data_IF_402433822971
#
_entry.id   IF_402433822971
#
_cell.length_a   1.000
_cell.length_b   1.000
_cell.length_c   1.000
_cell.angle_alpha   90.00
_cell.angle_beta   90.00
_cell.angle_gamma   90.00
#
_symmetry.space_group_name_H-M   'P 1'
#
loop_
_entity.id
_entity.type
_entity.pdbx_description
1 polymer ?
#
# COMPACT_ATOMS: atom_id res chain seq x y z
N UNK A 1 -50.99 -26.80 27.60
CA UNK A 1 -50.12 -26.06 27.90
C UNK A 1 -50.04 -25.05 26.56
N UNK A 2 -51.26 -23.76 27.69
CA UNK A 2 -51.42 -22.69 26.66
C UNK A 2 -51.14 -21.18 27.08
N UNK A 3 -50.01 -21.15 26.14
CA UNK A 3 -49.07 -19.96 26.49
C UNK A 3 -48.16 -19.71 25.14
N UNK A 4 -48.54 -19.70 23.75
CA UNK A 4 -48.39 -19.15 23.00
C UNK A 4 -49.09 -18.44 22.40
N UNK A 5 -50.70 -17.86 22.17
CA UNK A 5 -51.35 -16.92 21.48
C UNK A 5 -52.14 -15.68 22.09
N UNK A 6 -51.78 -14.96 22.02
CA UNK A 6 -52.66 -13.82 22.11
C UNK A 6 -51.65 -12.18 22.10
N UNK A 7 -50.02 -12.29 22.42
CA UNK A 7 -49.50 -10.82 22.24
C UNK A 7 -48.29 -11.07 21.71
N UNK A 8 -47.96 -12.69 21.28
CA UNK A 8 -46.54 -12.95 20.59
C UNK A 8 -46.41 -12.54 19.35
N UNK A 9 -46.98 -12.68 18.05
CA UNK A 9 -46.53 -12.36 17.02
C UNK A 9 -46.24 -11.06 16.88
N UNK A 10 -46.07 -9.64 17.41
CA UNK A 10 -46.04 -8.56 17.07
C UNK A 10 -44.88 -8.33 17.65
N UNK A 11 -44.64 -8.53 18.91
CA UNK A 11 -43.35 -8.20 20.05
C UNK A 11 -42.28 -9.46 19.45
N UNK A 12 -42.25 -10.20 18.60
CA UNK A 12 -41.51 -10.96 18.36
C UNK A 12 -41.11 -10.35 17.11
N UNK A 13 -41.61 -10.54 16.06
CA UNK A 13 -41.45 -9.64 14.87
C UNK A 13 -40.64 -8.52 15.29
N UNK A 14 -40.88 -7.45 16.25
CA UNK A 14 -40.34 -6.12 16.95
C UNK A 14 -38.74 -6.34 17.32
N UNK A 15 -39.12 -7.36 17.85
CA UNK A 15 -37.25 -8.24 18.56
C UNK A 15 -37.29 -8.92 17.51
N UNK A 16 -37.25 -9.26 16.57
CA UNK A 16 -36.66 -9.73 15.00
C UNK A 16 -36.39 -8.78 14.78
N UNK A 17 -36.68 -7.75 14.18
CA UNK A 17 -36.51 -6.57 13.47
C UNK A 17 -35.31 -5.59 14.28
N UNK A 18 -35.34 -5.28 15.55
CA UNK A 18 -34.45 -4.84 16.22
C UNK A 18 -32.92 -5.42 16.42
N UNK A 19 -32.60 -6.90 15.99
CA UNK A 19 -31.55 -7.81 15.53
C UNK A 19 -31.27 -7.13 14.79
N UNK A 20 -31.99 -7.35 13.69
CA UNK A 20 -31.49 -7.30 12.12
C UNK A 20 -30.90 -5.68 12.29
N UNK A 21 -31.86 -4.36 12.68
CA UNK A 21 -30.71 -3.15 12.58
C UNK A 21 -29.36 -3.05 13.33
N UNK A 22 -29.88 -4.28 14.78
CA UNK A 22 -28.17 -4.08 14.89
C UNK A 22 -27.17 -4.44 14.63
N UNK A 23 -27.67 -5.89 14.21
CA UNK A 23 -26.61 -6.09 12.98
C UNK A 23 -26.46 -5.99 12.02
N UNK A 24 -26.82 -5.00 11.24
CA UNK A 24 -26.58 -4.41 9.57
C UNK A 24 -25.64 -3.09 10.18
N UNK A 25 -26.11 -2.33 11.57
CA UNK A 25 -25.22 -1.45 11.89
C UNK A 25 -23.84 -1.78 12.43
N UNK A 26 -23.93 -2.81 13.18
CA UNK A 26 -22.56 -3.32 13.22
C UNK A 26 -21.71 -3.91 12.39
N UNK A 27 -22.29 -4.38 11.41
CA UNK A 27 -21.40 -4.77 10.41
C UNK A 27 -21.18 -3.48 9.55
N UNK A 28 -21.93 -2.73 9.35
CA UNK A 28 -21.37 -1.23 8.74
C UNK A 28 -20.38 -0.64 9.46
N UNK A 29 -20.48 -0.51 10.99
CA UNK A 29 -19.17 -0.13 11.52
C UNK A 29 -18.05 -0.46 11.29
N UNK A 30 -18.16 -2.01 11.28
CA UNK A 30 -17.44 -2.97 10.84
C UNK A 30 -16.46 -2.75 9.60
N UNK A 31 -17.24 -2.82 8.67
CA UNK A 31 -16.50 -2.65 7.03
C UNK A 31 -16.49 -1.29 7.01
N UNK A 32 -16.75 0.03 7.76
CA UNK A 32 -16.26 1.37 7.92
C UNK A 32 -14.37 1.17 8.25
N UNK A 33 -14.20 0.47 9.02
CA UNK A 33 -12.65 -0.04 9.53
C UNK A 33 -12.17 -0.85 8.72
N UNK A 34 -12.48 -1.86 8.17
CA UNK A 34 -11.83 -2.39 7.16
C UNK A 34 -11.57 -1.37 6.03
N UNK A 35 -12.71 -0.62 5.43
CA UNK A 35 -12.44 0.51 4.27
C UNK A 35 -11.07 1.22 4.42
N UNK A 36 -11.54 1.85 5.86
CA UNK A 36 -10.16 2.54 6.01
C UNK A 36 -8.83 1.89 6.07
N UNK A 37 -8.46 0.56 6.65
CA UNK A 37 -7.56 -0.17 6.67
C UNK A 37 -7.13 -0.26 4.82
N UNK A 38 -7.49 -0.54 4.00
CA UNK A 38 -8.13 -0.54 2.77
C UNK A 38 -7.42 0.77 1.87
N UNK A 39 -7.80 1.81 2.49
CA UNK A 39 -7.27 3.46 1.52
C UNK A 39 -6.10 3.32 2.49
N UNK A 40 -5.95 2.99 4.08
CA UNK A 40 -4.06 3.36 3.93
C UNK A 40 -3.29 2.59 3.67
N UNK A 41 -3.82 1.23 2.93
CA UNK A 41 -3.16 -0.01 2.33
C UNK A 41 -2.31 0.66 1.13
N UNK A 42 -3.53 1.37 0.17
CA UNK A 42 -3.52 1.61 -0.83
C UNK A 42 -2.31 3.27 -0.75
N UNK A 43 -2.76 4.06 -0.03
CA UNK A 43 -1.81 5.16 -0.16
C UNK A 43 -0.25 4.80 0.22
N UNK A 44 -0.55 3.83 0.96
CA UNK A 44 1.25 3.22 1.58
C UNK A 44 2.00 2.56 -0.02
N UNK A 45 1.11 1.83 -0.89
CA UNK A 45 1.06 1.20 -2.01
C UNK A 45 1.84 2.38 -3.31
N UNK A 46 1.48 3.20 -2.96
CA UNK A 46 1.58 4.61 -3.95
C UNK A 46 2.30 5.51 -3.26
N UNK A 47 2.39 6.24 -2.17
CA UNK A 47 3.26 6.93 -1.54
C UNK A 47 4.69 6.54 -0.93
N UNK A 48 4.61 5.36 -0.24
CA UNK A 48 5.61 4.74 0.00
C UNK A 48 6.81 3.64 -0.36
N UNK A 49 5.68 3.40 -1.32
CA UNK A 49 6.54 1.76 -2.69
C UNK A 49 6.40 2.77 -3.93
N UNK A 50 5.62 3.01 -4.65
CA UNK A 50 5.31 3.40 -5.88
C UNK A 50 6.40 4.11 -6.04
N UNK A 51 6.02 5.53 -5.42
CA UNK A 51 7.33 6.88 -5.61
C UNK A 51 8.63 6.52 -5.08
N UNK A 52 8.62 5.45 -3.99
CA UNK A 52 10.18 5.13 -3.29
C UNK A 52 10.61 4.55 -4.87
N UNK A 53 10.05 3.71 -5.58
CA UNK A 53 10.69 2.96 -6.74
C UNK A 53 11.02 3.48 -7.72
N UNK A 54 10.14 5.07 -8.20
CA UNK A 54 10.61 5.77 -8.82
C UNK A 54 11.70 6.57 -8.88
N UNK A 55 11.80 6.85 -7.47
CA UNK A 55 13.20 7.79 -6.81
C UNK A 55 14.61 6.87 -6.78
N UNK A 56 14.46 5.74 -6.68
CA UNK A 56 15.62 5.00 -6.90
C UNK A 56 15.60 4.56 -8.08
N UNK A 57 14.96 4.13 -9.09
CA UNK A 57 15.09 4.05 -10.76
C UNK A 57 15.90 5.69 -11.24
N UNK A 58 15.27 6.62 -10.76
CA UNK A 58 15.90 8.21 -11.04
C UNK A 58 17.05 8.23 -10.58
N UNK A 59 17.46 7.35 -9.23
CA UNK A 59 18.85 7.72 -8.86
C UNK A 59 19.95 6.82 -9.80
N UNK A 60 19.49 5.30 -9.88
CA UNK A 60 19.79 4.62 -10.92
C UNK A 60 20.63 5.31 -12.79
N UNK A 61 19.07 5.67 -12.90
CA UNK A 61 19.98 6.76 -14.18
C UNK A 61 20.40 7.42 -14.11
N UNK A 62 20.45 8.49 -12.99
CA UNK A 62 21.20 9.61 -12.65
C UNK A 62 22.50 8.94 -12.56
N UNK A 63 22.88 7.55 -11.47
CA UNK A 63 24.35 7.19 -11.51
C UNK A 63 25.08 6.68 -12.74
N UNK A 64 24.13 5.77 -14.02
CA UNK A 64 24.49 5.58 -14.83
C UNK A 64 25.13 6.48 -15.55
N UNK A 65 24.54 7.67 -15.91
CA UNK A 65 24.93 8.95 -16.81
C UNK A 65 25.92 9.51 -16.41
N UNK A 66 26.18 9.11 -14.79
CA UNK A 66 27.21 9.96 -14.27
C UNK A 66 28.56 8.82 -14.68
N UNK A 67 28.56 8.03 -14.43
CA UNK A 67 29.56 6.81 -14.32
C UNK A 67 29.83 6.91 -16.30
N UNK A 68 28.82 6.90 -17.35
CA UNK A 68 29.24 7.16 -18.77
C UNK A 68 30.08 8.36 -18.67
N UNK A 69 29.43 9.34 -18.83
CA UNK A 69 30.49 10.56 -17.92
C UNK A 69 31.98 10.40 -17.87
N UNK A 70 31.94 9.74 -16.58
CA UNK A 70 33.07 9.54 -15.88
C UNK A 70 34.33 8.81 -17.17
N UNK A 71 33.78 7.41 -16.94
CA UNK A 71 34.61 6.35 -18.40
C UNK A 71 34.93 7.38 -20.12
N UNK A 72 34.01 8.69 -20.39
CA UNK A 72 34.09 9.09 -21.43
C UNK A 72 35.38 9.67 -20.82
N UNK A 73 35.68 10.43 -19.67
CA UNK A 73 36.57 11.37 -19.38
C UNK A 73 37.60 10.71 -19.26
N UNK A 74 38.03 9.73 -18.59
CA UNK A 74 39.13 8.46 -18.55
C UNK A 74 39.73 7.97 -19.64
N UNK A 75 38.52 7.33 -20.82
CA UNK A 75 39.36 7.28 -21.66
C UNK A 75 40.27 8.63 -22.61
N UNK A 76 39.66 9.99 -22.77
CA UNK A 76 39.98 11.05 -23.40
C UNK A 76 40.93 11.80 -22.41
N UNK A 77 41.68 11.32 -21.45
CA UNK A 77 42.04 12.44 -20.01
C UNK A 77 41.78 13.79 -20.08
N UNK A 78 40.77 14.47 -20.46
CA UNK A 78 40.09 15.21 -20.34
C UNK A 78 39.48 15.79 -19.19
N UNK A 79 39.82 15.57 -17.91
CA UNK A 79 39.38 15.62 -16.45
C UNK A 79 38.33 16.88 -16.49
N UNK A 80 39.08 18.18 -16.76
CA UNK A 80 38.55 19.16 -16.29
C UNK A 80 37.20 20.26 -17.11
N UNK A 81 36.54 19.32 -18.46
CA UNK A 81 35.71 19.64 -18.92
C UNK A 81 34.10 19.17 -18.46
N UNK A 82 34.23 18.02 -17.47
CA UNK A 82 32.89 17.46 -17.15
C UNK A 82 32.93 17.49 -15.58
N UNK A 83 33.49 18.57 -15.29
CA UNK A 83 33.17 18.72 -13.59
C UNK A 83 31.45 19.71 -13.70
N UNK A 84 31.57 20.70 -14.56
CA UNK A 84 30.29 21.21 -14.52
C UNK A 84 29.16 20.16 -14.32
N UNK A 85 29.13 19.63 -15.31
CA UNK A 85 27.73 18.41 -15.62
C UNK A 85 28.02 17.11 -14.09
N UNK A 86 28.84 16.50 -13.60
CA UNK A 86 29.05 16.65 -12.46
C UNK A 86 28.39 16.72 -11.01
N UNK A 87 28.60 17.87 -11.25
CA UNK A 87 27.78 19.03 -10.04
C UNK A 87 25.81 19.01 -10.16
N UNK A 88 25.79 18.91 -11.40
CA UNK A 88 24.77 18.77 -11.77
C UNK A 88 24.20 17.60 -11.52
N UNK A 89 24.48 16.65 -11.38
CA UNK A 89 23.71 14.97 -11.01
C UNK A 89 23.92 15.01 -9.52
N UNK A 90 25.01 15.23 -8.61
CA UNK A 90 24.56 15.51 -7.36
C UNK A 90 24.20 16.12 -7.21
N UNK A 91 23.64 17.22 -7.77
CA UNK A 91 22.41 17.96 -6.92
C UNK A 91 21.30 17.55 -7.25
N UNK A 92 20.83 16.52 -8.35
CA UNK A 92 19.90 16.33 -9.26
C UNK A 92 19.57 14.97 -7.40
N UNK A 93 20.55 14.57 -7.45
CA UNK A 93 20.54 13.17 -6.82
C UNK A 93 20.24 13.27 -5.64
N UNK A 94 20.50 14.79 -5.26
CA UNK A 94 20.59 14.93 -3.63
C UNK A 94 18.86 15.15 -3.22
N UNK A 95 18.34 15.78 -4.65
CA UNK A 95 16.87 16.26 -4.12
C UNK A 95 16.15 14.92 -4.44
N UNK A 96 16.88 13.67 -5.04
CA UNK A 96 16.17 12.62 -5.29
C UNK A 96 16.47 11.91 -3.35
N UNK A 97 17.46 12.11 -2.86
CA UNK A 97 17.57 11.09 -1.57
C UNK A 97 16.87 11.99 -0.80
N UNK A 98 16.48 13.24 -0.67
CA UNK A 98 15.47 14.12 0.54
C UNK A 98 14.51 13.17 -0.06
N UNK A 99 13.75 13.18 -1.02
CA UNK A 99 12.42 12.45 -1.18
C UNK A 99 12.41 11.38 -0.71
N UNK A 100 13.61 10.46 -1.00
CA UNK A 100 13.58 8.83 -0.80
C UNK A 100 13.11 9.03 1.04
N UNK A 101 14.23 9.76 1.30
CA UNK A 101 14.20 9.84 3.27
C UNK A 101 12.65 10.67 3.34
N UNK A 102 11.80 10.85 2.91
CA UNK A 102 10.00 11.24 3.33
C UNK A 102 9.43 9.69 2.76
N UNK A 103 9.44 9.26 2.89
CA UNK A 103 8.77 8.09 2.47
C UNK A 103 8.80 7.45 3.82
N UNK A 104 7.88 6.09 3.80
CA UNK A 104 8.50 5.28 4.88
C UNK A 104 9.23 4.07 4.62
N UNK A 105 10.50 4.14 5.48
CA UNK A 105 11.22 3.31 5.33
C UNK A 105 11.37 2.41 6.25
N UNK A 106 11.56 0.53 5.71
CA UNK A 106 11.72 -0.42 7.04
C UNK A 106 13.28 0.08 7.61
N UNK A 107 13.12 -0.90 8.59
CA UNK A 107 14.87 -1.14 9.17
C UNK A 107 16.01 -1.67 8.47
N UNK A 108 15.37 -2.18 7.22
CA UNK A 108 16.49 -2.94 6.21
C UNK A 108 16.42 -2.05 4.82
N UNK A 109 15.89 -1.54 4.80
CA UNK A 109 15.63 -0.21 3.60
C UNK A 109 16.70 1.11 3.91
N UNK A 110 16.25 1.06 5.32
CA UNK A 110 17.16 2.64 6.54
C UNK A 110 18.80 1.95 6.12
N UNK A 111 19.17 0.68 6.49
CA UNK A 111 20.20 0.62 6.22
C UNK A 111 21.00 0.23 5.53
N UNK A 112 20.36 -0.24 4.15
CA UNK A 112 20.93 -0.48 2.51
C UNK A 112 21.16 1.00 2.14
N UNK A 113 20.35 2.21 2.58
CA UNK A 113 20.08 3.12 2.23
C UNK A 113 20.57 4.08 2.29
N UNK A 114 22.05 3.90 3.96
CA UNK A 114 22.46 4.48 4.32
C UNK A 114 23.55 3.79 3.41
N UNK A 115 23.34 2.66 3.41
CA UNK A 115 25.14 2.14 2.77
C UNK A 115 25.44 2.68 1.17
N UNK A 116 23.62 2.98 0.57
CA UNK A 116 24.01 3.39 -0.88
C UNK A 116 24.40 5.22 -0.29
N UNK A 117 24.40 5.78 0.55
CA UNK A 117 24.35 7.05 0.75
C UNK A 117 25.91 7.30 1.02
N UNK A 118 26.63 6.67 1.87
CA UNK A 118 27.94 6.29 1.40
C UNK A 118 28.47 5.80 0.66
N UNK A 119 28.55 5.00 -0.26
CA UNK A 119 28.99 4.49 -1.62
C UNK A 119 28.52 6.16 -2.28
N UNK A 120 27.88 6.62 -2.22
CA UNK A 120 27.62 7.81 -3.41
C UNK A 120 28.80 8.88 -3.18
N UNK A 121 28.78 9.37 -1.73
CA UNK A 121 29.47 10.32 -1.12
C UNK A 121 30.93 9.74 -1.32
N UNK A 122 31.35 8.59 -1.41
CA UNK A 122 32.39 8.11 -1.69
C UNK A 122 33.15 8.33 -3.46
N UNK A 123 32.19 7.87 -4.12
CA UNK A 123 32.31 8.13 -5.52
C UNK A 123 32.91 9.83 -5.86
N UNK A 124 31.53 10.70 -5.40
CA UNK A 124 31.28 12.46 -5.23
C UNK A 124 32.95 12.70 -4.77
N UNK A 125 33.61 12.07 -3.70
CA UNK A 125 35.00 12.83 -2.97
C UNK A 125 36.46 12.08 -3.88
N UNK A 126 35.64 10.92 -5.04
CA UNK A 126 36.86 10.38 -5.79
C UNK A 126 36.81 11.45 -6.58
N UNK A 127 35.77 11.84 -7.65
CA UNK A 127 35.43 12.63 -8.28
C UNK A 127 36.43 14.02 -8.30
N UNK A 128 35.91 14.39 -7.12
CA UNK A 128 36.34 15.92 -7.11
C UNK A 128 38.00 15.88 -6.22
N UNK A 129 38.52 14.50 -6.01
CA UNK A 129 40.18 14.58 -6.21
C UNK A 129 41.19 14.34 -7.73
N UNK A 130 39.73 13.71 -8.25
CA UNK A 130 40.08 13.97 -9.96
C UNK A 130 40.20 15.04 -10.46
N UNK A 131 38.88 15.67 -9.87
CA UNK A 131 38.73 17.31 -10.72
C UNK A 131 40.07 18.18 -10.35
N UNK A 132 40.85 18.16 -9.25
CA UNK A 132 41.72 18.57 -8.48
C UNK A 132 42.84 18.84 -9.45
N UNK A 133 42.92 17.54 -9.84
CA UNK A 133 44.33 17.01 -10.71
C UNK A 133 44.74 18.38 -11.83
N UNK A 134 45.97 18.45 -12.51
CA UNK A 134 46.24 19.59 -13.15
C UNK A 134 45.64 19.38 -15.01
N UNK A 135 45.08 20.21 -15.19
CA UNK A 135 44.68 20.49 -16.50
C UNK A 135 45.37 19.42 -17.92
N UNK A 136 44.91 18.49 -18.52
CA UNK A 136 45.19 17.26 -19.07
C UNK A 136 46.55 16.02 -18.86
N UNK A 137 46.36 15.92 -16.91
CA UNK A 137 46.94 15.00 -16.55
C UNK A 137 46.01 13.49 -16.76
N UNK A 138 46.42 12.60 -17.38
CA UNK A 138 45.82 11.23 -16.95
C UNK A 138 45.34 10.75 -15.94
N UNK A 139 44.14 10.40 -15.94
CA UNK A 139 43.70 9.76 -14.65
C UNK A 139 44.14 8.43 -14.16
N UNK A 140 44.82 8.30 -12.86
CA UNK A 140 45.49 7.06 -12.40
C UNK A 140 44.67 6.00 -12.50
N UNK A 141 45.33 4.65 -12.73
CA UNK A 141 44.41 3.80 -13.14
C UNK A 141 43.91 3.05 -12.08
N UNK A 142 44.61 3.20 -10.72
CA UNK A 142 43.99 2.45 -9.63
C UNK A 142 42.99 3.38 -8.71
N UNK A 143 42.86 4.89 -9.10
CA UNK A 143 41.52 5.51 -8.96
C UNK A 143 40.41 5.17 -9.89
N UNK A 144 40.80 5.21 -10.99
CA UNK A 144 40.13 4.64 -12.33
C UNK A 144 38.98 3.21 -11.27
N UNK A 145 39.66 2.13 -11.24
CA UNK A 145 39.34 1.19 -10.49
C UNK A 145 38.96 0.70 -9.08
N UNK A 146 39.07 1.80 -8.48
CA UNK A 146 38.13 1.97 -7.14
C UNK A 146 36.70 3.05 -7.30
N UNK A 147 36.96 3.77 -8.68
CA UNK A 147 35.44 4.48 -8.93
C UNK A 147 34.75 3.48 -9.34
N UNK A 148 34.97 2.24 -10.36
CA UNK A 148 34.33 1.17 -11.05
C UNK A 148 33.72 0.09 -9.78
N UNK A 149 34.69 0.16 -8.43
CA UNK A 149 34.65 -0.98 -7.40
C UNK A 149 33.03 -0.08 -6.78
N UNK A 150 33.56 0.77 -6.61
CA UNK A 150 32.37 1.83 -5.51
C UNK A 150 30.82 1.81 -6.71
N UNK A 151 31.43 2.31 -7.51
CA UNK A 151 30.10 2.30 -8.43
C UNK A 151 29.40 1.25 -8.84
N UNK A 152 29.76 -0.04 -8.53
CA UNK A 152 29.40 -1.44 -8.93
C UNK A 152 28.83 -1.37 -7.50
N UNK A 153 29.73 -1.36 -6.51
CA UNK A 153 28.80 -1.04 -4.91
C UNK A 153 27.28 -0.78 -4.68
N UNK A 154 27.56 0.68 -5.37
CA UNK A 154 25.78 1.36 -5.10
C UNK A 154 25.21 0.94 -6.03
N UNK A 155 25.29 0.52 -7.42
CA UNK A 155 24.60 -0.26 -8.25
C UNK A 155 23.76 -1.24 -7.75
N UNK A 156 24.71 -1.89 -6.98
CA UNK A 156 24.33 -3.36 -6.54
C UNK A 156 23.19 -3.01 -5.54
N UNK A 157 23.95 -2.34 -4.53
CA UNK A 157 22.97 -1.38 -3.48
C UNK A 157 21.46 -0.75 -3.87
N UNK A 158 21.76 0.05 -5.16
CA UNK A 158 20.19 -0.18 -5.27
C UNK A 158 19.22 -0.79 -5.90
N UNK A 159 19.75 -1.83 -6.84
CA UNK A 159 19.23 -3.18 -6.91
C UNK A 159 18.43 -3.94 -5.98
N UNK A 160 19.06 -3.72 -4.64
CA UNK A 160 19.02 -4.30 -3.33
C UNK A 160 17.42 -3.86 -2.84
N UNK A 161 18.04 -2.56 -3.11
CA UNK A 161 16.73 -1.19 -2.66
C UNK A 161 16.00 -1.94 -3.14
N UNK A 162 15.29 -1.79 -4.57
CA UNK A 162 14.22 -2.28 -5.15
C UNK A 162 13.86 -3.57 -4.98
N UNK A 163 14.61 -4.42 -4.63
CA UNK A 163 14.09 -6.21 -4.58
C UNK A 163 13.27 -5.82 -3.14
N UNK A 164 13.59 -5.06 -2.57
CA UNK A 164 12.64 -4.57 -0.80
C UNK A 164 11.25 -4.34 -1.15
N UNK A 165 11.88 -3.13 -2.32
CA UNK A 165 10.18 -1.95 -2.41
C UNK A 165 9.87 -3.18 -2.90
N UNK A 166 9.58 -4.51 -4.03
CA UNK A 166 9.21 -4.82 -4.86
C UNK A 166 8.54 -5.81 -3.76
N UNK A 167 9.39 -6.49 -2.89
CA UNK A 167 8.60 -7.39 -1.58
C UNK A 167 7.79 -6.32 -0.76
N UNK A 168 7.84 -5.66 -0.29
CA UNK A 168 7.00 -4.65 0.39
C UNK A 168 5.88 -4.41 0.22
N UNK A 169 6.01 -4.01 -1.11
CA UNK A 169 4.67 -4.03 -2.25
C UNK A 169 4.06 -5.00 -2.55
N UNK A 170 4.37 -6.16 -2.40
CA UNK A 170 4.22 -7.56 -2.35
C UNK A 170 2.79 -7.75 -0.98
N UNK A 171 3.81 -7.30 0.04
CA UNK A 171 3.35 -7.65 1.53
C UNK A 171 1.80 -6.61 1.61
N UNK A 172 1.74 -5.49 1.07
CA UNK A 172 0.73 -4.94 0.99
C UNK A 172 -0.20 -4.75 0.53
N UNK A 173 0.20 -5.45 -1.18
CA UNK A 173 -0.63 -6.42 -1.98
C UNK A 173 -1.76 -7.66 -1.70
N UNK A 174 -1.02 -8.20 -0.83
CA UNK A 174 -1.29 -9.20 0.25
C UNK A 174 -2.42 -8.89 1.42
N UNK A 175 -2.15 -8.31 1.69
CA UNK A 175 -2.49 -7.13 2.83
C UNK A 175 -4.50 -6.58 2.42
N UNK A 176 -3.80 -6.04 1.33
CA UNK A 176 -5.16 -5.43 1.21
C UNK A 176 -6.12 -6.61 0.58
N UNK A 177 -5.89 -7.49 -0.15
CA UNK A 177 -6.42 -8.66 -0.44
C UNK A 177 -7.31 -9.49 0.26
N UNK A 178 -6.60 -10.08 1.52
CA UNK A 178 -7.21 -10.75 2.83
C UNK A 178 -8.10 -9.13 3.03
N UNK A 179 -8.35 -8.34 3.60
CA UNK A 179 -9.22 -7.59 4.08
C UNK A 179 -10.67 -7.15 2.86
N UNK A 180 -10.07 -7.63 1.50
CA UNK A 180 -11.11 -7.83 0.85
C UNK A 180 -11.80 -9.02 0.77
N UNK A 181 -11.32 -10.19 0.80
CA UNK A 181 -12.04 -11.37 0.92
C UNK A 181 -12.35 -11.50 2.29
N UNK A 182 -12.02 -10.85 3.01
CA UNK A 182 -12.77 -11.17 4.45
C UNK A 182 -14.17 -10.20 4.44
N UNK A 183 -13.91 -8.78 3.76
CA UNK A 183 -15.50 -7.85 3.91
C UNK A 183 -16.12 -8.57 2.62
N UNK A 184 -16.24 -9.12 1.65
CA UNK A 184 -16.89 -9.78 0.90
C UNK A 184 -17.25 -11.56 1.35
N UNK A 185 -16.63 -11.83 2.02
CA UNK A 185 -17.26 -13.39 3.00
C UNK A 185 -18.01 -12.76 3.69
N UNK A 186 -17.94 -11.25 4.71
CA UNK A 186 -19.16 -11.40 5.69
C UNK A 186 -20.23 -10.39 5.23
N UNK A 187 -20.04 -10.06 4.11
CA UNK A 187 -21.32 -9.61 3.36
C UNK A 187 -22.54 -10.76 2.65
N UNK A 188 -21.24 -11.73 2.14
CA UNK A 188 -22.37 -13.01 1.89
C UNK A 188 -22.95 -13.63 2.85
N UNK A 189 -22.41 -13.71 4.24
CA UNK A 189 -23.25 -14.31 5.16
C UNK A 189 -24.11 -13.11 6.12
N UNK A 190 -24.13 -11.93 5.74
CA UNK A 190 -24.89 -11.19 6.27
C UNK A 190 -26.16 -10.98 5.35
N UNK A 191 -25.80 -10.89 4.03
CA UNK A 191 -27.27 -11.40 3.22
C UNK A 191 -27.68 -12.46 3.06
N UNK A 192 -27.33 -13.28 3.72
CA UNK A 192 -27.92 -14.36 3.47
C UNK A 192 -29.05 -14.84 4.76
N UNK A 193 -28.04 -14.42 6.30
CA UNK A 193 -28.79 -13.99 7.46
C UNK A 193 -30.02 -13.17 7.04
N UNK A 194 -29.98 -12.07 6.21
CA UNK A 194 -31.12 -11.22 6.29
C UNK A 194 -32.31 -11.75 5.42
N UNK A 195 -31.92 -12.74 4.33
CA UNK A 195 -33.14 -13.13 3.77
C UNK A 195 -33.65 -14.04 4.43
N UNK A 196 -32.83 -14.75 5.37
CA UNK A 196 -33.38 -16.07 6.20
C UNK A 196 -34.63 -15.35 7.01
N UNK A 197 -34.20 -14.38 7.36
CA UNK A 197 -34.95 -13.31 8.76
C UNK A 197 -36.25 -12.67 8.00
N UNK A 198 -36.33 -12.28 6.98
CA UNK A 198 -37.11 -11.51 5.77
C UNK A 198 -38.38 -12.47 5.77
N UNK A 199 -37.90 -13.60 4.90
CA UNK A 199 -39.22 -15.38 4.98
C UNK A 199 -39.81 -15.21 6.07
N UNK A 200 -39.22 -15.35 8.04
CA UNK A 200 -39.53 -15.26 9.14
C UNK A 200 -40.25 -14.40 9.22
N UNK A 201 -40.06 -13.25 9.06
CA UNK A 201 -41.21 -12.15 9.45
C UNK A 201 -42.23 -12.20 8.43
N UNK A 202 -41.93 -12.70 6.81
CA UNK A 202 -43.05 -12.68 5.48
C UNK A 202 -43.96 -13.87 6.43
N UNK A 203 -43.77 -15.09 6.71
CA UNK A 203 -44.15 -15.69 7.23
C UNK A 203 -45.48 -15.86 8.54
N UNK A 204 -44.57 -15.09 9.62
CA UNK A 204 -45.58 -14.75 11.20
C UNK A 204 -46.70 -13.19 10.46
N UNK A 205 -46.21 -12.95 9.44
CA UNK A 205 -47.31 -11.92 9.11
C UNK A 205 -48.78 -12.43 8.05
N UNK A 206 -48.26 -13.43 7.36
CA UNK A 206 -49.21 -13.98 6.75
C UNK A 206 -50.09 -15.30 7.66
N UNK A 207 -49.67 -15.77 8.69
CA UNK A 207 -49.80 -16.35 9.60
C UNK A 207 -50.96 -15.59 10.49
N UNK A 208 -50.72 -14.23 11.01
CA UNK A 208 -51.68 -13.49 11.50
C UNK A 208 -53.07 -13.19 11.15
N UNK A 209 -53.31 -13.37 9.63
CA UNK A 209 -54.71 -12.86 9.22
C UNK A 209 -55.82 -14.38 9.05
N UNK A 210 -55.79 -15.20 10.13
CA UNK A 210 -57.53 -16.21 10.23
C UNK A 210 -58.06 -15.35 11.42
N UNK A 211 -58.66 -14.08 11.74
CA UNK A 211 -59.62 -13.81 12.44
C UNK A 211 -60.70 -13.02 11.92
N UNK A 212 -61.23 -13.31 11.21
CA UNK A 212 -62.49 -12.52 10.76
C UNK A 212 -63.79 -13.45 10.63
N UNK A 213 -64.27 -12.91 11.66
CA UNK A 213 -65.56 -13.01 12.10
C UNK A 213 -66.65 -14.35 12.19
N UNK A 214 -66.69 -15.15 13.13
CA UNK A 214 -67.75 -15.68 12.92
C UNK A 214 -69.14 -15.26 13.12
N UNK A 215 -70.00 -14.45 12.44
CA UNK A 215 -70.83 -14.08 12.68
C UNK A 215 -72.18 -15.13 12.82
N UNK A 216 -72.21 -15.34 14.29
CA UNK A 216 -73.17 -16.19 14.85
C UNK A 216 -74.56 -15.48 15.14
N UNK A 217 -75.61 -15.42 13.98
CA UNK A 217 -76.48 -15.10 14.17
C UNK A 217 -77.69 -16.13 13.91
N UNK A 218 -78.38 -16.91 14.74
CA UNK A 218 -79.16 -18.12 14.86
C UNK A 218 -80.27 -17.62 14.27
N UNK A 219 -80.68 -18.67 13.31
CA UNK A 219 -81.54 -18.96 13.19
C UNK A 219 -82.86 -19.37 14.32
N UNK A 220 -84.45 -18.89 13.73
CA UNK A 220 -85.21 -19.31 14.74
C UNK A 220 -86.36 -19.17 15.37
N UNK A 221 -87.58 -17.92 15.18
CA UNK A 221 -88.77 -18.15 15.76
C UNK A 221 -89.19 -17.58 16.83
N UNK A 222 -89.56 -16.36 17.14
CA UNK A 222 -91.24 -16.41 16.73
C UNK A 222 -91.46 -14.76 17.02
#
# INVERSE_FOLDING_TARGET
MKWTYSIKNKSTAAILLAIILGLTMLTNLLERKRFKELEESFTSIYEDRLLAENYLFHMYDNLKKKQDLFELAAQKGVCHTINADLNVYRQERGALIEKYEQTYLTDEEDGKFNDLKVALNQIDELEEKISDMEAEAQIPQDLIRKHDEITIDAFTTLSALSDIQTAEGELLRNKSKQIILGSVSISHFEMTILIVIAIIIQALVFSSSTLLVKKNQRAELN
#
